data_IF_963326463730
#
_entry.id   IF_963326463730
#
_cell.length_a   1.000
_cell.length_b   1.000
_cell.length_c   1.000
_cell.angle_alpha   90.00
_cell.angle_beta   90.00
_cell.angle_gamma   90.00
#
_symmetry.space_group_name_H-M   'P 1'
#
loop_
_entity.id
_entity.type
_entity.pdbx_description
1 polymer ?
#
# COMPACT_ATOMS: atom_id res chain seq x y z
N UNK A 1 -21.24 -3.61 68.68
CA UNK A 1 -21.88 -4.75 67.66
C UNK A 1 -21.82 -5.00 66.33
N UNK A 2 -21.98 -6.33 66.46
CA UNK A 2 -21.96 -6.62 64.61
C UNK A 2 -20.60 -7.28 63.92
N UNK A 3 -19.73 -8.26 64.30
CA UNK A 3 -18.94 -8.93 63.42
C UNK A 3 -19.73 -9.13 61.58
N UNK A 4 -19.53 -10.25 60.56
CA UNK A 4 -18.52 -10.19 59.88
C UNK A 4 -17.74 -10.21 58.82
N UNK A 5 -16.49 -10.74 58.01
CA UNK A 5 -15.90 -11.16 57.06
C UNK A 5 -16.23 -10.70 55.60
N UNK A 6 -15.08 -11.17 54.31
CA UNK A 6 -13.96 -12.20 54.36
C UNK A 6 -12.98 -11.66 53.24
N UNK A 7 -11.68 -11.68 53.58
CA UNK A 7 -10.83 -11.89 52.65
C UNK A 7 -10.93 -12.22 51.48
N UNK A 8 -9.75 -11.20 50.49
CA UNK A 8 -9.37 -10.92 49.42
C UNK A 8 -8.18 -11.88 49.09
N UNK A 9 -7.31 -12.12 48.92
CA UNK A 9 -6.67 -13.44 49.28
C UNK A 9 -5.79 -12.45 47.59
N UNK A 10 -4.22 -12.29 48.41
CA UNK A 10 -2.79 -12.11 48.08
C UNK A 10 -3.29 -13.40 47.27
N UNK A 11 -3.18 -13.62 45.67
CA UNK A 11 -2.72 -14.76 44.60
C UNK A 11 -1.36 -14.36 44.24
N UNK A 12 -0.49 -15.70 44.53
CA UNK A 12 0.94 -15.70 44.66
C UNK A 12 1.16 -16.10 42.96
N UNK A 13 0.26 -16.14 42.04
CA UNK A 13 1.30 -16.35 40.63
C UNK A 13 0.68 -15.27 40.06
N UNK A 14 1.84 -14.66 39.05
CA UNK A 14 1.99 -13.75 37.62
C UNK A 14 3.00 -13.49 37.69
N UNK A 15 3.89 -14.82 37.18
CA UNK A 15 4.96 -14.89 36.85
C UNK A 15 4.74 -14.99 34.98
N UNK A 16 4.93 -13.60 34.77
CA UNK A 16 4.67 -13.20 33.63
C UNK A 16 5.91 -13.74 32.86
N UNK A 17 6.33 -14.43 31.71
CA UNK A 17 7.37 -14.62 30.84
C UNK A 17 8.16 -13.32 30.92
N UNK A 18 9.44 -13.38 31.28
CA UNK A 18 10.76 -12.75 31.01
C UNK A 18 10.37 -11.72 29.38
N UNK A 19 10.67 -10.44 29.44
CA UNK A 19 10.25 -9.78 28.19
C UNK A 19 11.55 -10.69 26.93
N UNK A 20 10.99 -10.58 25.58
CA UNK A 20 11.56 -10.64 24.34
C UNK A 20 12.93 -10.12 24.17
N UNK A 21 13.87 -11.54 24.54
CA UNK A 21 15.85 -11.33 24.60
C UNK A 21 15.82 -10.20 23.48
N UNK A 22 16.62 -8.99 24.19
CA UNK A 22 16.93 -8.16 23.37
C UNK A 22 17.48 -9.06 21.88
N UNK A 23 17.06 -8.47 20.79
CA UNK A 23 17.64 -9.26 19.16
C UNK A 23 19.15 -9.07 19.16
N UNK A 24 18.94 -10.10 18.20
CA UNK A 24 20.08 -10.20 17.53
C UNK A 24 21.08 -9.47 16.64
N UNK A 25 21.50 -8.38 17.05
CA UNK A 25 22.00 -7.35 16.29
C UNK A 25 23.44 -6.88 16.53
N UNK A 26 24.08 -8.71 17.00
CA UNK A 26 25.67 -8.92 16.92
C UNK A 26 26.33 -9.01 15.77
N UNK A 27 27.51 -8.37 15.86
CA UNK A 27 28.33 -8.32 14.72
C UNK A 27 28.61 -9.70 14.40
N UNK A 28 28.97 -10.60 15.18
CA UNK A 28 28.74 -11.74 14.86
C UNK A 28 27.74 -12.51 13.99
N UNK A 29 26.91 -12.23 14.56
CA UNK A 29 25.21 -12.88 13.30
C UNK A 29 25.84 -12.46 11.97
N UNK A 30 26.45 -11.13 11.60
CA UNK A 30 26.42 -11.20 10.42
C UNK A 30 28.17 -11.53 9.88
N UNK A 31 28.48 -11.88 10.66
CA UNK A 31 29.84 -12.78 10.35
C UNK A 31 29.89 -13.94 9.65
N UNK A 32 28.44 -14.81 10.16
CA UNK A 32 28.32 -15.88 9.89
C UNK A 32 27.19 -16.20 8.56
N UNK A 33 26.96 -15.59 7.72
CA UNK A 33 26.26 -15.40 6.64
C UNK A 33 26.90 -16.05 5.92
N UNK A 34 26.57 -17.39 5.91
CA UNK A 34 26.76 -17.92 3.88
C UNK A 34 26.10 -17.49 2.52
N UNK A 35 27.24 -17.43 1.63
CA UNK A 35 27.06 -17.15 0.49
C UNK A 35 25.92 -16.89 0.03
N UNK A 36 25.72 -15.43 -0.61
CA UNK A 36 24.10 -15.27 -0.97
C UNK A 36 23.07 -16.44 -1.82
N UNK A 37 22.25 -16.59 -1.84
CA UNK A 37 21.62 -18.14 -2.91
C UNK A 37 20.72 -16.73 -3.87
N UNK A 38 20.97 -17.17 -5.08
CA UNK A 38 20.13 -16.55 -6.35
C UNK A 38 19.03 -15.93 -5.84
N UNK A 39 19.09 -14.17 -6.07
CA UNK A 39 17.98 -13.52 -5.45
C UNK A 39 16.68 -13.75 -6.55
N UNK A 40 15.52 -14.48 -5.57
CA UNK A 40 13.98 -14.55 -6.18
C UNK A 40 13.55 -13.23 -5.94
N UNK A 41 13.46 -12.66 -7.26
CA UNK A 41 13.10 -11.33 -7.76
C UNK A 41 12.06 -11.54 -7.04
N UNK A 42 11.35 -10.82 -5.63
CA UNK A 42 9.70 -10.48 -5.36
C UNK A 42 9.46 -10.08 -5.96
N UNK A 43 8.10 -10.08 -6.92
CA UNK A 43 7.39 -8.57 -6.95
C UNK A 43 6.97 -7.60 -6.49
N UNK A 44 7.29 -7.82 -5.26
CA UNK A 44 7.68 -6.51 -3.90
C UNK A 44 8.94 -5.84 -4.12
N UNK A 45 9.73 -5.89 -4.88
CA UNK A 45 10.63 -5.51 -5.15
C UNK A 45 10.56 -4.28 -6.51
N UNK A 46 9.88 -4.43 -7.50
CA UNK A 46 9.57 -3.67 -8.16
C UNK A 46 8.59 -2.81 -7.81
N UNK A 47 9.19 -1.35 -7.75
CA UNK A 47 8.00 -0.33 -7.76
C UNK A 47 6.95 -0.06 -8.58
N UNK A 48 5.53 -0.17 -8.19
CA UNK A 48 4.33 0.18 -9.09
C UNK A 48 4.64 0.52 -10.69
N UNK A 49 4.99 -0.16 -11.54
CA UNK A 49 5.08 0.51 -12.90
C UNK A 49 4.22 1.52 -13.59
N UNK A 50 3.59 2.71 -12.74
CA UNK A 50 2.61 3.94 -13.13
C UNK A 50 2.82 4.82 -13.24
N UNK A 51 2.44 6.22 -14.07
CA UNK A 51 2.38 7.08 -13.70
C UNK A 51 3.01 7.80 -12.66
N UNK A 52 3.81 8.99 -12.40
CA UNK A 52 3.93 9.65 -11.32
C UNK A 52 3.20 10.03 -10.60
N UNK A 53 2.84 10.28 -9.68
CA UNK A 53 1.98 10.98 -8.97
C UNK A 53 1.67 12.50 -9.14
N UNK A 54 2.56 13.40 -9.43
CA UNK A 54 2.80 14.37 -10.40
C UNK A 54 2.06 14.61 -12.09
N UNK A 55 2.48 13.86 -12.75
CA UNK A 55 1.31 13.60 -13.61
C UNK A 55 -0.02 13.19 -13.77
N UNK A 56 -0.36 12.53 -12.61
CA UNK A 56 -1.74 12.00 -11.84
C UNK A 56 -2.41 13.33 -11.72
N UNK A 57 -1.69 14.15 -10.46
CA UNK A 57 -2.21 15.41 -10.06
C UNK A 57 -2.45 16.54 -10.94
N UNK A 58 -1.67 17.00 -12.32
CA UNK A 58 -1.57 17.55 -14.05
C UNK A 58 -2.78 17.07 -14.04
N UNK A 59 -3.39 16.17 -14.64
CA UNK A 59 -4.67 15.77 -15.26
C UNK A 59 -5.50 16.26 -14.07
N UNK A 60 -5.64 15.83 -13.05
CA UNK A 60 -6.98 16.38 -12.35
C UNK A 60 -7.13 17.09 -11.84
N UNK A 61 -5.57 18.36 -12.23
CA UNK A 61 -6.55 19.61 -11.53
C UNK A 61 -6.23 20.70 -13.07
N UNK A 62 -5.71 19.89 -14.34
CA UNK A 62 -6.31 20.75 -15.58
C UNK A 62 -7.05 21.76 -15.25
N UNK A 63 -6.45 23.11 -16.00
CA UNK A 63 -6.96 24.40 -15.65
C UNK A 63 -8.99 24.84 -16.38
N UNK A 64 -8.67 24.05 -17.64
CA UNK A 64 -9.58 23.58 -18.71
C UNK A 64 -10.91 22.40 -18.33
N UNK A 65 -10.17 21.85 -17.00
CA UNK A 65 -11.20 20.89 -16.50
C UNK A 65 -12.36 21.25 -15.44
N UNK A 66 -11.66 21.97 -14.89
CA UNK A 66 -12.50 23.35 -13.45
C UNK A 66 -13.93 23.88 -13.96
N UNK A 67 -14.02 23.97 -14.78
CA UNK A 67 -15.35 24.70 -15.60
C UNK A 67 -16.00 23.43 -16.28
N UNK A 68 -15.43 22.14 -16.40
CA UNK A 68 -16.66 21.07 -17.35
C UNK A 68 -17.95 20.68 -16.17
N UNK A 69 -18.32 20.34 -16.59
CA UNK A 69 -19.63 19.48 -16.28
C UNK A 69 -18.94 18.03 -15.45
N UNK A 70 -19.86 17.81 -14.32
CA UNK A 70 -19.14 16.78 -13.66
C UNK A 70 -19.02 15.56 -14.92
N UNK A 71 -20.24 15.01 -15.77
CA UNK A 71 -20.07 13.81 -16.81
C UNK A 71 -18.29 14.00 -17.94
N UNK A 72 -18.42 15.63 -17.86
CA UNK A 72 -17.68 15.87 -19.05
C UNK A 72 -16.10 16.09 -18.39
N UNK A 73 -16.04 16.42 -17.57
CA UNK A 73 -15.04 16.20 -16.34
C UNK A 73 -14.30 14.98 -16.49
N UNK A 74 -15.39 13.79 -15.70
CA UNK A 74 -14.83 12.07 -15.97
C UNK A 74 -14.64 11.57 -17.30
N UNK A 75 -15.35 12.05 -18.72
CA UNK A 75 -14.88 11.53 -20.20
C UNK A 75 -13.11 11.86 -20.26
N UNK A 76 -13.02 13.74 -19.89
CA UNK A 76 -11.86 13.87 -20.30
C UNK A 76 -10.66 13.29 -19.57
N UNK A 77 -11.20 13.29 -18.76
CA UNK A 77 -10.04 12.55 -17.33
C UNK A 77 -9.63 10.93 -18.17
N UNK A 78 -10.86 10.10 -18.30
CA UNK A 78 -10.56 8.91 -19.07
C UNK A 78 -9.91 8.72 -20.28
N UNK A 79 -10.21 9.72 -21.10
CA UNK A 79 -8.85 10.22 -22.21
C UNK A 79 -7.71 10.82 -22.05
N UNK A 80 -7.38 11.31 -21.08
CA UNK A 80 -6.12 11.76 -20.53
C UNK A 80 -5.22 10.97 -20.22
N UNK A 81 -6.10 9.89 -19.46
CA UNK A 81 -5.45 8.60 -18.84
C UNK A 81 -4.82 7.43 -19.79
N UNK A 82 -5.87 7.21 -20.87
CA UNK A 82 -5.54 6.52 -21.57
C UNK A 82 -4.73 7.12 -23.26
N UNK A 83 -4.30 8.45 -23.04
CA UNK A 83 -3.00 8.76 -23.61
C UNK A 83 -1.77 8.49 -23.01
N UNK A 84 -1.67 8.31 -21.66
CA UNK A 84 -0.52 8.00 -21.12
C UNK A 84 -0.73 6.19 -20.54
N UNK A 85 -1.26 5.46 -21.71
CA UNK A 85 -1.53 3.99 -21.02
C UNK A 85 -2.39 3.88 -19.92
N UNK A 86 -2.83 4.49 -19.14
CA UNK A 86 -3.90 4.33 -17.84
C UNK A 86 -4.97 3.55 -18.38
N UNK A 87 -5.69 2.45 -18.02
CA UNK A 87 -6.80 2.24 -18.06
C UNK A 87 -7.81 2.71 -17.00
N UNK A 88 -8.17 3.82 -16.98
CA UNK A 88 -8.84 4.66 -16.18
C UNK A 88 -10.49 3.98 -16.51
N UNK A 89 -10.90 2.89 -15.59
CA UNK A 89 -12.24 1.99 -15.75
C UNK A 89 -13.53 3.43 -14.91
N UNK A 90 -14.00 4.14 -15.66
CA UNK A 90 -14.42 5.22 -15.45
C UNK A 90 -15.87 4.17 -16.10
N UNK A 91 -17.04 3.82 -15.43
CA UNK A 91 -18.12 3.49 -16.05
C UNK A 91 -19.20 4.57 -16.73
N UNK A 92 -18.16 5.01 -18.14
CA UNK A 92 -18.64 5.69 -18.60
C UNK A 92 -19.17 4.80 -19.90
N UNK A 93 -21.19 5.18 -20.13
CA UNK A 93 -21.77 4.57 -20.82
C UNK A 93 -21.10 4.05 -22.16
N UNK A 94 -21.16 2.58 -22.65
CA UNK A 94 -20.93 2.11 -23.46
C UNK A 94 -19.33 2.45 -24.20
N UNK A 95 -18.69 2.76 -24.04
CA UNK A 95 -16.98 3.11 -24.73
C UNK A 95 -15.76 1.37 -23.91
N UNK A 96 -16.11 0.86 -25.14
CA UNK A 96 -14.80 0.06 -25.07
C UNK A 96 -13.59 0.75 -25.63
N UNK A 97 -12.37 0.75 -24.42
CA UNK A 97 -11.50 1.13 -24.69
C UNK A 97 -10.52 0.42 -25.66
N UNK A 98 -10.18 1.14 -26.31
CA UNK A 98 -9.53 1.19 -28.03
C UNK A 98 -8.31 1.34 -27.56
N UNK A 99 -8.04 0.03 -27.19
CA UNK A 99 -6.32 -0.47 -26.87
C UNK A 99 -5.74 -0.46 -28.36
N UNK A 100 -4.87 1.20 -28.18
CA UNK A 100 -4.03 0.50 -29.76
C UNK A 100 -2.50 -0.15 -29.44
N UNK A 101 -2.99 -1.34 -30.39
CA UNK A 101 -2.13 -2.33 -30.42
C UNK A 101 -0.83 -1.95 -30.28
N UNK A 102 0.58 -1.75 -30.12
CA UNK A 102 1.99 -1.56 -30.28
C UNK A 102 2.58 -3.18 -30.76
N UNK A 103 2.46 -2.61 -32.08
CA UNK A 103 3.06 -4.09 -32.86
C UNK A 103 4.59 -3.48 -32.84
N UNK A 104 5.51 -4.85 -32.23
CA UNK A 104 6.80 -4.28 -32.25
C UNK A 104 7.41 -5.54 -33.16
#
# INVERSE_FOLDING_TARGET
MLSPAPLIGCSPYFRGPAGPSLGAHSAAFFASHPEPEPVTVSPWVEPWRGPSATVVRDIFNATEVQSLRPEQRERWWAAAFCEIGVDYDFPTIGVTGAHRAVTR
#
